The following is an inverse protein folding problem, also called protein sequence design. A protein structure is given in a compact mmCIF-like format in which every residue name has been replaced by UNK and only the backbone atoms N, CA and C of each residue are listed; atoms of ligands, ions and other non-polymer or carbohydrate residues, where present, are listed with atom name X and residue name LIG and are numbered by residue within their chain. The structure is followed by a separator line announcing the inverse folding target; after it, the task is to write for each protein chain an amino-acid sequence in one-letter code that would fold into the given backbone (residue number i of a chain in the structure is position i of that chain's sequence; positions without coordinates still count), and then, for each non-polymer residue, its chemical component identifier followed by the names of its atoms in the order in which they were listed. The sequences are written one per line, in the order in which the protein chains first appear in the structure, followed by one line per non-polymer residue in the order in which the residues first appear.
data_IF_149103112917
#
_entry.id   IF_149103112917
#
_cell.length_a   1.000
_cell.length_b   1.000
_cell.length_c   1.000
_cell.angle_alpha   90.00
_cell.angle_beta   90.00
_cell.angle_gamma   90.00
#
_symmetry.space_group_name_H-M   'P 1'
#
loop_
_entity.id
_entity.type
_entity.pdbx_description
1 polymer ?
#
# COMPACT_ATOMS: atom_id res chain seq x y z
N UNK A 1 71.23 -38.64 17.42
CA UNK A 1 71.01 -39.74 16.50
C UNK A 1 69.50 -40.09 16.55
N UNK A 2 68.59 -40.31 15.72
CA UNK A 2 67.25 -40.41 15.82
C UNK A 2 65.96 -40.11 17.22
N UNK A 3 65.42 -39.02 17.08
CA UNK A 3 64.30 -38.99 16.18
C UNK A 3 62.86 -39.18 16.98
N UNK A 4 62.11 -38.47 17.53
CA UNK A 4 60.69 -38.66 18.42
C UNK A 4 59.57 -39.61 17.44
N UNK A 5 58.98 -40.54 17.93
CA UNK A 5 57.83 -40.60 17.03
C UNK A 5 56.80 -39.93 17.04
N UNK A 6 56.26 -39.44 16.28
CA UNK A 6 55.08 -38.58 15.56
C UNK A 6 53.60 -39.52 15.18
N UNK A 7 52.52 -39.04 15.22
CA UNK A 7 51.85 -39.58 14.46
C UNK A 7 50.59 -40.19 15.60
N UNK A 8 49.17 -39.92 16.00
CA UNK A 8 48.39 -39.06 15.57
C UNK A 8 47.55 -38.63 15.97
N UNK A 9 47.18 -37.21 15.82
CA UNK A 9 45.85 -36.85 15.84
C UNK A 9 44.58 -37.36 16.65
N UNK A 10 44.90 -36.46 18.18
CA UNK A 10 43.26 -35.83 18.68
C UNK A 10 43.16 -34.48 18.69
N UNK A 11 42.84 -33.99 17.58
CA UNK A 11 42.22 -32.90 17.59
C UNK A 11 40.58 -32.93 18.06
N UNK A 12 40.72 -33.22 19.76
CA UNK A 12 39.30 -32.87 20.04
C UNK A 12 39.34 -32.01 21.29
N UNK A 13 39.64 -30.65 20.48
CA UNK A 13 39.20 -29.27 21.27
C UNK A 13 37.57 -29.31 20.63
N UNK A 14 37.00 -29.62 22.37
CA UNK A 14 35.52 -29.90 22.27
C UNK A 14 34.90 -28.48 22.05
N UNK A 15 34.65 -28.22 21.11
CA UNK A 15 33.30 -27.15 20.69
C UNK A 15 32.35 -27.62 21.33
N UNK A 16 32.29 -27.02 22.57
CA UNK A 16 31.57 -26.96 23.50
C UNK A 16 30.26 -25.62 22.86
N UNK A 17 28.87 -26.37 22.22
CA UNK A 17 27.82 -25.84 21.78
C UNK A 17 27.88 -24.14 22.10
N UNK A 18 28.25 -23.51 21.40
CA UNK A 18 28.21 -21.91 21.95
C UNK A 18 26.45 -21.43 21.62
N UNK A 19 25.90 -20.55 22.79
CA UNK A 19 24.25 -20.47 22.38
C UNK A 19 24.18 -20.09 20.68
N UNK A 20 23.09 -20.63 20.06
CA UNK A 20 22.63 -20.35 19.11
C UNK A 20 21.85 -19.63 19.02
N UNK A 21 21.07 -18.13 18.43
CA UNK A 21 20.22 -18.00 17.71
C UNK A 21 18.95 -18.96 17.65
N UNK A 22 17.98 -18.99 18.36
CA UNK A 22 16.32 -20.03 18.34
C UNK A 22 15.78 -19.97 16.89
N UNK A 23 16.15 -18.96 16.10
CA UNK A 23 15.46 -17.88 14.84
C UNK A 23 16.20 -18.53 13.98
N UNK A 24 17.64 -18.26 13.71
CA UNK A 24 18.60 -18.50 12.48
C UNK A 24 19.37 -19.89 12.83
N UNK A 25 18.88 -20.23 14.11
CA UNK A 25 19.90 -21.46 14.69
C UNK A 25 21.40 -21.13 14.17
N UNK A 26 22.38 -19.47 13.91
CA UNK A 26 23.21 -19.10 14.12
C UNK A 26 24.23 -19.12 15.21
N UNK A 27 25.18 -19.07 15.38
CA UNK A 27 25.96 -18.58 16.79
C UNK A 27 26.19 -17.42 16.99
N UNK A 28 26.61 -17.09 17.99
CA UNK A 28 27.27 -15.35 17.87
C UNK A 28 28.58 -15.17 16.88
N UNK A 29 28.44 -14.31 16.14
CA UNK A 29 29.60 -14.09 15.03
C UNK A 29 30.80 -13.16 15.72
N UNK A 30 30.48 -12.47 16.85
CA UNK A 30 31.26 -11.26 17.70
C UNK A 30 31.23 -10.43 16.94
N UNK A 31 30.33 -9.74 15.54
CA UNK A 31 30.34 -9.07 15.08
C UNK A 31 29.34 -7.65 15.84
N UNK A 32 29.47 -6.60 15.73
CA UNK A 32 28.71 -5.26 16.91
C UNK A 32 26.96 -5.35 15.48
N UNK A 33 26.15 -6.02 16.82
CA UNK A 33 24.92 -5.92 16.03
C UNK A 33 24.46 -7.19 15.84
N UNK A 34 24.90 -8.64 15.64
CA UNK A 34 24.37 -10.11 15.85
C UNK A 34 24.87 -10.30 17.34
N UNK A 35 24.91 -9.81 18.71
CA UNK A 35 24.71 -9.98 20.04
C UNK A 35 23.88 -11.08 19.97
N UNK A 36 24.06 -11.88 20.97
CA UNK A 36 22.92 -12.88 21.67
C UNK A 36 21.91 -12.26 22.87
N UNK A 37 20.60 -11.78 22.48
CA UNK A 37 20.16 -11.61 23.72
C UNK A 37 19.25 -12.31 24.54
N UNK A 38 19.04 -12.38 25.56
CA UNK A 38 18.10 -13.14 26.60
C UNK A 38 16.69 -12.07 26.80
N UNK A 39 15.54 -12.29 25.73
CA UNK A 39 14.79 -11.64 25.80
C UNK A 39 13.61 -11.71 26.83
N UNK A 40 13.61 -13.04 27.24
CA UNK A 40 12.03 -13.42 28.02
C UNK A 40 12.35 -14.23 28.88
N UNK A 41 11.52 -14.74 29.24
CA UNK A 41 11.55 -16.41 30.08
C UNK A 41 12.21 -17.73 29.84
N UNK A 42 12.28 -17.83 28.59
CA UNK A 42 12.75 -18.85 28.05
C UNK A 42 14.21 -19.35 28.14
N UNK A 43 14.18 -20.96 28.88
CA UNK A 43 14.92 -21.83 28.87
C UNK A 43 15.60 -22.88 28.34
N UNK A 44 17.00 -22.68 28.40
CA UNK A 44 17.53 -24.12 27.21
C UNK A 44 17.88 -23.39 26.15
N UNK A 45 18.03 -24.32 24.79
CA UNK A 45 18.28 -23.30 23.62
C UNK A 45 17.71 -22.24 22.97
N UNK A 46 16.17 -22.63 23.85
CA UNK A 46 15.21 -21.17 23.63
C UNK A 46 15.26 -20.15 24.54
N UNK A 47 16.50 -19.76 24.33
CA UNK A 47 17.04 -18.66 25.50
C UNK A 47 17.20 -17.23 24.76
N UNK A 48 18.00 -17.90 23.83
CA UNK A 48 18.82 -17.08 22.91
C UNK A 48 17.82 -16.47 21.59
N UNK A 49 18.57 -15.21 21.30
CA UNK A 49 18.01 -14.79 19.65
C UNK A 49 19.15 -13.51 19.64
N UNK A 50 19.36 -13.65 18.35
CA UNK A 50 19.92 -12.49 17.92
C UNK A 50 19.29 -11.56 18.00
N UNK A 51 20.01 -10.18 18.61
CA UNK A 51 19.07 -8.76 18.34
C UNK A 51 18.23 -8.45 16.99
N UNK A 52 18.58 -7.95 15.86
CA UNK A 52 18.46 -8.51 14.53
C UNK A 52 17.27 -9.44 13.84
N UNK A 53 17.62 -10.35 14.29
CA UNK A 53 16.39 -11.28 14.29
C UNK A 53 15.38 -11.39 14.95
N UNK A 54 14.99 -11.12 16.16
CA UNK A 54 14.18 -10.68 16.74
C UNK A 54 13.58 -9.49 16.23
N UNK A 55 13.84 -7.91 16.23
CA UNK A 55 13.39 -7.35 15.59
C UNK A 55 13.03 -7.82 14.64
N UNK A 56 13.47 -8.10 13.62
CA UNK A 56 12.85 -8.74 12.19
C UNK A 56 11.32 -9.40 12.81
N UNK A 57 11.35 -10.36 12.83
CA UNK A 57 10.47 -11.24 14.05
C UNK A 57 9.08 -9.84 14.59
N UNK A 58 9.41 -9.44 15.55
CA UNK A 58 8.72 -8.64 15.53
C UNK A 58 7.88 -7.56 14.88
N UNK A 59 8.87 -6.80 13.85
CA UNK A 59 8.21 -6.47 12.63
C UNK A 59 7.13 -7.11 11.47
N UNK A 60 7.51 -8.71 11.49
CA UNK A 60 6.77 -8.98 10.59
C UNK A 60 5.49 -9.90 11.01
N UNK A 61 5.41 -10.20 12.38
CA UNK A 61 4.64 -10.90 12.70
C UNK A 61 3.16 -9.99 13.13
N UNK A 62 2.59 -10.36 12.96
CA UNK A 62 0.67 -9.75 13.70
C UNK A 62 0.22 -10.00 15.38
N UNK A 63 -0.24 -9.28 16.06
CA UNK A 63 -0.63 -9.37 17.16
C UNK A 63 0.39 -9.40 18.28
N UNK A 64 0.32 -10.05 19.48
CA UNK A 64 1.30 -9.85 20.24
C UNK A 64 2.52 -9.91 20.39
N UNK A 65 3.14 -10.54 19.20
CA UNK A 65 4.23 -10.86 18.73
C UNK A 65 5.18 -9.76 18.66
N UNK A 66 4.88 -8.39 18.95
CA UNK A 66 5.68 -7.06 18.77
C UNK A 66 6.17 -6.73 20.40
N UNK A 67 5.48 -7.04 21.49
CA UNK A 67 5.63 -6.85 22.98
C UNK A 67 5.63 -8.20 23.32
N UNK A 68 5.02 -9.14 23.18
CA UNK A 68 5.50 -10.54 24.01
C UNK A 68 6.10 -11.52 23.09
N UNK A 69 6.64 -12.20 24.17
CA UNK A 69 7.41 -13.73 23.31
C UNK A 69 6.18 -14.19 23.02
N UNK A 70 6.22 -15.04 21.57
CA UNK A 70 5.34 -16.23 20.89
C UNK A 70 5.23 -17.69 21.50
N UNK A 71 6.58 -17.97 22.40
CA UNK A 71 6.62 -19.07 22.85
C UNK A 71 5.81 -18.99 24.50
N UNK A 72 6.85 -18.21 25.02
CA UNK A 72 6.39 -18.42 26.46
C UNK A 72 5.44 -17.15 27.26
N UNK A 73 5.11 -16.19 26.41
CA UNK A 73 3.92 -15.25 26.41
C UNK A 73 4.24 -14.19 27.21
N UNK A 74 5.42 -14.13 27.70
CA UNK A 74 6.45 -13.26 28.67
C UNK A 74 6.35 -11.77 27.88
N UNK A 75 6.16 -10.41 28.52
CA UNK A 75 6.53 -9.22 27.94
C UNK A 75 7.94 -8.91 27.88
N UNK A 76 8.25 -8.20 26.83
CA UNK A 76 9.62 -8.05 26.58
C UNK A 76 9.88 -6.41 27.36
N UNK A 77 10.62 -6.25 27.61
CA UNK A 77 11.60 -5.17 28.11
C UNK A 77 11.72 -4.26 27.24
N UNK A 78 10.83 -3.27 26.97
CA UNK A 78 10.73 -2.52 25.24
C UNK A 78 11.23 -1.00 25.72
N UNK A 79 12.59 -0.57 26.11
CA UNK A 79 13.28 0.49 26.30
C UNK A 79 13.29 1.39 24.85
N UNK A 80 12.66 2.91 25.03
CA UNK A 80 12.71 4.01 24.24
C UNK A 80 14.22 4.38 23.43
N UNK A 81 14.36 3.99 22.30
CA UNK A 81 16.21 4.39 21.66
C UNK A 81 15.57 5.39 20.61
N UNK A 82 16.16 7.16 20.89
CA UNK A 82 15.54 7.92 19.37
C UNK A 82 17.01 7.40 18.57
N UNK A 83 16.87 6.86 17.13
CA UNK A 83 18.01 7.45 16.55
C UNK A 83 18.66 8.33 15.71
N UNK A 84 19.17 8.36 15.63
CA UNK A 84 19.78 9.86 14.84
C UNK A 84 19.62 10.17 13.52
N UNK A 85 18.89 9.37 12.87
CA UNK A 85 18.48 8.85 11.71
C UNK A 85 17.37 8.99 11.44
N UNK A 86 16.54 9.34 12.21
CA UNK A 86 15.28 9.32 12.50
C UNK A 86 14.35 10.31 11.42
N UNK A 87 15.07 12.26 10.93
CA UNK A 87 14.26 12.52 10.27
C UNK A 87 14.54 12.20 8.70
N UNK A 88 15.27 11.25 8.07
CA UNK A 88 16.10 11.05 6.56
C UNK A 88 15.30 9.60 6.59
N UNK A 89 14.93 8.75 7.38
CA UNK A 89 14.20 7.75 7.33
C UNK A 89 12.70 8.04 7.16
N UNK A 90 11.92 9.31 7.98
CA UNK A 90 10.78 9.90 8.08
C UNK A 90 10.37 10.38 6.61
N UNK A 91 11.80 11.09 5.92
CA UNK A 91 11.87 11.96 4.82
C UNK A 91 11.64 11.00 3.75
N UNK A 92 12.51 9.76 3.53
CA UNK A 92 12.43 8.78 2.90
C UNK A 92 11.32 8.09 2.59
N UNK A 93 10.49 8.35 3.60
CA UNK A 93 8.82 7.71 3.60
C UNK A 93 7.96 8.37 3.13
N UNK A 94 8.11 10.21 3.05
CA UNK A 94 7.30 10.85 2.66
C UNK A 94 7.43 10.72 0.99
N UNK A 95 8.63 10.89 0.31
CA UNK A 95 9.06 10.63 -0.96
C UNK A 95 8.79 9.30 -1.54
N UNK A 96 8.80 8.40 -1.09
CA UNK A 96 8.33 6.65 -1.49
C UNK A 96 6.84 6.82 -1.68
N UNK A 97 5.74 7.46 -0.84
CA UNK A 97 4.65 7.52 -0.93
C UNK A 97 4.40 9.03 -1.49
N UNK A 98 5.13 9.83 -2.14
CA UNK A 98 5.12 10.87 -2.92
C UNK A 98 5.15 10.92 -4.52
N UNK A 99 6.16 10.18 -4.77
CA UNK A 99 6.24 9.20 -6.12
C UNK A 99 5.90 8.06 -6.41
N UNK A 100 4.84 7.23 -5.52
CA UNK A 100 3.59 6.08 -5.78
C UNK A 100 2.25 7.04 -6.69
N UNK A 101 2.53 8.16 -5.86
CA UNK A 101 1.05 9.17 -5.78
C UNK A 101 1.55 9.94 -7.23
N UNK A 102 2.33 10.07 -7.59
CA UNK A 102 2.68 10.75 -8.44
C UNK A 102 3.08 10.21 -9.83
N UNK A 103 3.42 8.90 -9.80
CA UNK A 103 3.15 8.08 -10.59
C UNK A 103 2.09 7.65 -11.27
N UNK A 104 0.92 7.38 -10.08
CA UNK A 104 -0.65 7.31 -10.86
C UNK A 104 -0.67 8.70 -11.27
N UNK A 105 -0.33 9.58 -10.82
CA UNK A 105 -1.13 10.79 -11.80
C UNK A 105 -0.55 11.01 -13.09
N UNK A 106 0.27 10.80 -13.28
CA UNK A 106 1.26 10.59 -14.91
C UNK A 106 0.83 9.28 -15.72
N UNK A 107 0.35 8.62 -14.71
CA UNK A 107 -0.71 7.46 -15.58
C UNK A 107 -1.80 7.77 -16.18
N UNK A 108 -2.51 8.05 -15.32
CA UNK A 108 -3.77 9.24 -15.87
C UNK A 108 -3.76 10.39 -16.84
N UNK A 109 -2.54 11.26 -16.84
CA UNK A 109 -2.80 12.31 -17.65
C UNK A 109 -1.89 12.01 -18.99
N UNK A 110 -0.93 10.48 -18.55
CA UNK A 110 -0.67 10.23 -20.16
C UNK A 110 -2.01 9.32 -20.49
N UNK A 111 -2.84 8.86 -19.86
CA UNK A 111 -4.22 8.48 -20.43
C UNK A 111 -5.23 9.37 -21.40
N UNK A 112 -5.49 10.66 -20.80
CA UNK A 112 -5.78 11.97 -21.41
C UNK A 112 -5.55 12.21 -22.39
N UNK A 113 -4.00 12.96 -22.09
CA UNK A 113 -3.53 12.71 -23.47
C UNK A 113 -3.03 11.79 -24.52
N UNK A 114 -3.59 10.74 -24.26
CA UNK A 114 -3.41 9.77 -25.59
C UNK A 114 -4.71 9.73 -25.77
N UNK A 115 -5.77 9.95 -25.55
CA UNK A 115 -7.40 10.26 -25.97
C UNK A 115 -7.60 11.46 -26.10
N UNK A 116 -6.87 12.15 -26.32
CA UNK A 116 -6.89 13.55 -26.90
C UNK A 116 -6.49 13.88 -28.13
N UNK A 117 -5.53 12.76 -27.99
CA UNK A 117 -4.48 12.52 -29.44
C UNK A 117 -5.14 11.90 -30.09
N UNK A 118 -5.47 10.92 -29.63
CA UNK A 118 -6.64 10.33 -31.04
C UNK A 118 -7.79 11.36 -31.74
N UNK A 119 -8.28 12.35 -30.90
CA UNK A 119 -9.16 12.48 -31.06
C UNK A 119 -9.07 13.36 -32.33
N UNK A 120 -7.86 14.68 -31.85
CA UNK A 120 -7.37 15.04 -32.44
C UNK A 120 -6.69 14.39 -34.00
N UNK A 121 -6.23 13.45 -33.86
CA UNK A 121 -5.86 12.36 -35.07
C UNK A 121 -7.34 12.24 -36.10
N UNK A 122 -8.19 12.05 -35.14
CA UNK A 122 -9.83 11.95 -36.07
C UNK A 122 -10.19 12.98 -36.37
N UNK A 123 -9.91 14.29 -35.82
CA UNK A 123 -10.57 15.92 -36.36
C UNK A 123 -9.11 16.08 -37.60
N UNK A 124 -9.04 15.54 -38.29
CA UNK A 124 -7.74 15.70 -38.93
C UNK A 124 -8.14 16.87 -39.73
N UNK A 125 -8.92 17.49 -40.21
CA UNK A 125 -9.58 18.89 -41.10
C UNK A 125 -10.14 19.86 -40.01
N UNK A 126 -10.38 19.21 -38.79
CA UNK A 126 -10.49 20.71 -38.17
C UNK A 126 -11.72 20.51 -37.79
N UNK A 127 -12.73 20.25 -38.41
CA UNK A 127 -13.98 20.44 -38.85
C UNK A 127 -15.10 20.46 -37.18
N UNK A 128 -14.73 19.52 -36.78
CA UNK A 128 -15.55 19.38 -35.61
C UNK A 128 -15.00 20.50 -34.82
N UNK A 129 -13.66 20.74 -34.04
CA UNK A 129 -13.59 21.66 -34.00
C UNK A 129 -13.60 23.20 -34.03
N UNK A 130 -13.97 23.46 -35.48
CA UNK A 130 -14.47 24.81 -36.18
C UNK A 130 -16.36 24.83 -35.75
N UNK A 131 -16.83 23.78 -35.58
CA UNK A 131 -18.22 23.36 -35.22
C UNK A 131 -18.76 24.15 -34.16
N UNK A 132 -17.75 24.11 -32.63
CA UNK A 132 -17.87 25.04 -31.61
C UNK A 132 -16.98 26.18 -31.31
N UNK A 133 -16.65 26.82 -32.55
CA UNK A 133 -16.35 28.31 -32.63
C UNK A 133 -17.34 29.31 -32.59
N UNK A 134 -18.72 28.39 -33.22
CA UNK A 134 -19.95 29.62 -33.67
C UNK A 134 -20.57 30.14 -31.77
N UNK A 135 -20.06 29.58 -30.90
CA UNK A 135 -21.12 30.22 -29.74
C UNK A 135 -20.25 29.96 -28.45
N UNK A 136 -19.18 29.12 -28.28
CA UNK A 136 -18.99 29.23 -27.15
C UNK A 136 -17.06 30.18 -26.92
N UNK A 137 -16.69 30.22 -25.51
CA UNK A 137 -15.81 30.98 -25.46
C UNK A 137 -14.60 31.00 -26.15
N UNK A 138 -14.16 32.06 -27.20
CA UNK A 138 -12.63 31.95 -27.61
C UNK A 138 -11.24 31.66 -27.46
N UNK A 139 -11.22 31.48 -26.03
CA UNK A 139 -10.00 31.13 -25.24
C UNK A 139 -10.12 29.52 -25.54
N UNK A 140 -11.15 28.77 -25.24
CA UNK A 140 -10.78 27.31 -26.03
C UNK A 140 -9.96 27.15 -27.20
N UNK A 141 -10.78 27.78 -28.67
CA UNK A 141 -10.61 27.51 -29.75
C UNK A 141 -9.42 27.63 -29.87
N UNK A 142 -8.53 29.31 -29.51
CA UNK A 142 -7.33 29.45 -29.74
C UNK A 142 -6.39 28.78 -29.49
N UNK A 143 -6.19 27.67 -28.53
CA UNK A 143 -5.18 26.52 -28.56
C UNK A 143 -5.40 24.93 -28.64
N UNK A 144 -4.86 24.59 -30.05
CA UNK A 144 -5.76 23.62 -30.29
C UNK A 144 -5.68 22.36 -28.96
N UNK A 145 -4.68 22.71 -29.04
CA UNK A 145 -3.88 21.14 -27.83
C UNK A 145 -4.89 21.65 -26.76
N UNK A 146 -4.92 22.92 -25.80
CA UNK A 146 -5.88 22.51 -24.78
C UNK A 146 -7.14 22.13 -25.15
N UNK A 147 -8.47 22.26 -26.23
CA UNK A 147 -9.04 21.97 -26.79
C UNK A 147 -9.26 20.10 -26.56
N UNK A 148 -8.38 19.91 -27.26
CA UNK A 148 -8.21 17.82 -27.76
C UNK A 148 -7.74 17.37 -26.04
N UNK A 149 -6.92 18.41 -25.34
CA UNK A 149 -7.28 17.88 -24.26
C UNK A 149 -8.49 17.76 -23.25
N UNK A 150 -8.80 19.20 -22.88
CA UNK A 150 -10.17 19.33 -22.69
C UNK A 150 -11.21 17.89 -22.63
N UNK A 151 -11.33 18.10 -24.31
CA UNK A 151 -11.81 16.82 -25.06
C UNK A 151 -11.21 15.08 -24.24
N UNK A 152 -10.26 14.93 -24.27
CA UNK A 152 -9.98 13.77 -23.56
C UNK A 152 -9.97 13.60 -22.19
N UNK A 153 -9.99 14.61 -21.35
CA UNK A 153 -11.01 14.49 -19.86
C UNK A 153 -12.02 14.18 -19.50
N UNK A 154 -12.96 14.58 -20.72
CA UNK A 154 -14.15 14.49 -20.72
C UNK A 154 -14.72 13.14 -21.37
N UNK A 155 -13.75 12.39 -22.57
CA UNK A 155 -13.83 10.80 -22.89
C UNK A 155 -13.22 10.76 -21.37
N UNK A 156 -12.41 10.51 -20.77
CA UNK A 156 -11.75 9.68 -19.65
C UNK A 156 -12.67 9.63 -18.65
N UNK A 157 -13.63 10.95 -18.03
CA UNK A 157 -14.80 10.57 -17.33
C UNK A 157 -16.00 9.59 -17.61
N UNK A 158 -16.32 9.60 -19.11
CA UNK A 158 -17.22 9.10 -19.79
C UNK A 158 -16.50 7.72 -19.25
N UNK A 159 -15.96 7.23 -19.90
CA UNK A 159 -15.15 5.61 -19.59
C UNK A 159 -14.66 5.25 -18.48
N UNK A 160 -14.76 6.17 -17.54
CA UNK A 160 -14.91 5.72 -15.88
C UNK A 160 -16.08 5.26 -15.53
N UNK A 161 -16.94 6.19 -15.70
CA UNK A 161 -18.59 6.53 -15.53
C UNK A 161 -19.53 5.01 -16.07
N UNK A 162 -19.37 4.37 -17.40
CA UNK A 162 -19.88 3.54 -18.00
C UNK A 162 -19.07 2.28 -17.11
N UNK A 163 -17.38 1.78 -16.64
CA UNK A 163 -16.57 1.32 -16.60
C UNK A 163 -17.56 1.07 -15.18
N UNK A 164 -17.66 2.16 -14.06
CA UNK A 164 -18.33 2.13 -12.76
C UNK A 164 -19.48 1.47 -12.71
N UNK A 165 -20.47 2.05 -13.59
CA UNK A 165 -21.48 1.23 -13.77
C UNK A 165 -21.69 -0.30 -13.86
N UNK A 166 -20.94 -0.76 -14.98
CA UNK A 166 -20.39 -2.10 -15.43
C UNK A 166 -20.38 -2.97 -14.34
N UNK A 167 -18.90 -2.57 -13.16
CA UNK A 167 -18.92 -3.09 -11.90
C UNK A 167 -19.69 -3.24 -11.21
N UNK A 168 -20.96 -2.02 -10.66
CA UNK A 168 -21.50 -2.51 -9.53
C UNK A 168 -22.62 -2.60 -10.33
N UNK A 169 -22.85 -2.92 -11.73
CA UNK A 169 -24.49 -3.75 -11.85
C UNK A 169 -24.11 -4.72 -11.90
N UNK A 170 -22.67 -5.82 -12.90
CA UNK A 170 -22.20 -6.72 -12.37
C UNK A 170 -22.33 -7.61 -11.12
N UNK A 171 -21.59 -6.51 -10.18
CA UNK A 171 -21.77 -7.17 -8.31
C UNK A 171 -23.34 -7.35 -7.69
N UNK A 172 -24.07 -6.46 -8.14
CA UNK A 172 -25.29 -6.52 -8.00
C UNK A 172 -26.06 -7.99 -8.62
N UNK A 173 -25.87 -8.05 -9.66
CA UNK A 173 -26.34 -9.61 -10.27
C UNK A 173 -26.38 -10.28 -9.70
N UNK A 174 -25.07 -10.76 -9.18
CA UNK A 174 -24.21 -11.87 -7.96
C UNK A 174 -25.32 -12.00 -6.57
N UNK A 175 -26.02 -10.77 -6.15
CA UNK A 175 -26.61 -10.84 -4.98
C UNK A 175 -28.19 -11.69 -5.05
N UNK A 176 -28.92 -11.30 -6.00
CA UNK A 176 -30.18 -11.20 -6.49
C UNK A 176 -30.21 -12.61 -7.37
N UNK A 177 -30.07 -13.62 -7.24
CA UNK A 177 -30.99 -14.89 -7.72
C UNK A 177 -32.54 -15.55 -7.18
N UNK A 178 -33.22 -14.61 -7.09
CA UNK A 178 -34.66 -14.02 -6.96
C UNK A 178 -35.68 -13.58 -7.81
N UNK A 179 -35.24 -12.92 -8.82
CA UNK A 179 -35.87 -12.03 -9.52
C UNK A 179 -35.40 -11.95 -10.91
N UNK A 180 -35.39 -13.25 -11.19
CA UNK A 180 -35.12 -14.31 -12.64
C UNK A 180 -36.63 -14.37 -13.76
N UNK A 181 -37.53 -13.42 -13.29
CA UNK A 181 -38.71 -13.25 -14.26
C UNK A 181 -39.20 -11.43 -15.09
N UNK A 182 -37.96 -10.49 -14.63
CA UNK A 182 -37.98 -9.07 -15.11
C UNK A 182 -36.95 -9.45 -16.48
N UNK A 183 -37.14 -10.38 -17.63
CA UNK A 183 -36.49 -10.05 -18.60
C UNK A 183 -36.80 -9.77 -19.39
N UNK A 184 -37.84 -8.70 -19.31
CA UNK A 184 -38.44 -8.32 -20.12
C UNK A 184 -38.69 -6.27 -19.51
N UNK A 185 -37.83 -5.76 -18.70
CA UNK A 185 -38.63 -4.35 -18.50
C UNK A 185 -37.33 -3.80 -17.63
N UNK A 186 -35.79 -3.56 -18.46
CA UNK A 186 -34.84 -2.99 -18.54
C UNK A 186 -34.65 -2.73 -19.51
N UNK A 187 -35.13 -2.92 -20.53
CA UNK A 187 -34.78 -2.71 -22.12
C UNK A 187 -35.57 -1.96 -22.96
N UNK A 188 -37.14 -1.55 -22.55
CA UNK A 188 -38.13 -0.50 -22.94
C UNK A 188 -37.82 0.69 -22.84
N UNK A 189 -37.51 1.19 -21.58
CA UNK A 189 -36.93 2.62 -20.98
C UNK A 189 -36.27 4.22 -22.08
N UNK A 190 -35.48 3.18 -23.04
CA UNK A 190 -34.08 4.27 -23.33
C UNK A 190 -34.73 4.12 -25.12
N UNK A 191 -35.38 3.83 -25.47
CA UNK A 191 -35.52 3.22 -27.54
C UNK A 191 -36.63 3.64 -27.85
N UNK A 192 -37.86 3.85 -27.03
CA UNK A 192 -39.47 4.42 -27.49
C UNK A 192 -39.37 5.59 -27.33
N UNK A 193 -38.46 7.07 -26.51
CA UNK A 193 -38.44 7.99 -26.89
C UNK A 193 -37.42 8.62 -27.74
N UNK A 194 -38.31 7.98 -28.57
CA UNK A 194 -37.00 9.38 -30.48
C UNK A 194 -38.18 10.62 -30.30
N UNK A 195 -37.41 11.76 -29.71
CA UNK A 195 -38.65 12.94 -30.15
C UNK A 195 -38.14 12.82 -31.77
N UNK A 196 -39.37 13.05 -32.59
CA UNK A 196 -39.07 13.42 -34.06
C UNK A 196 -38.39 14.47 -34.68
N UNK A 197 -37.52 15.23 -33.93
CA UNK A 197 -36.86 15.99 -34.31
C UNK A 197 -35.28 15.82 -34.24
N UNK A 198 -34.26 16.63 -34.46
CA UNK A 198 -33.09 16.00 -34.86
C UNK A 198 -32.07 16.74 -33.72
N UNK A 199 -32.72 18.56 -33.43
CA UNK A 199 -32.60 18.80 -32.60
C UNK A 199 -32.33 18.52 -30.99
N UNK A 200 -34.09 18.11 -30.63
CA UNK A 200 -33.77 17.25 -29.71
C UNK A 200 -32.74 16.27 -29.54
N UNK A 201 -32.94 15.07 -30.12
CA UNK A 201 -31.65 14.80 -30.09
C UNK A 201 -30.24 14.75 -29.46
N UNK A 202 -29.73 16.05 -30.21
CA UNK A 202 -28.29 16.64 -29.93
C UNK A 202 -29.07 17.28 -28.16
N UNK A 203 -29.79 17.40 -27.56
CA UNK A 203 -29.79 17.86 -26.40
C UNK A 203 -29.96 16.73 -25.53
N UNK A 204 -30.45 15.68 -25.95
CA UNK A 204 -30.50 14.34 -25.01
C UNK A 204 -29.10 13.67 -24.86
N UNK A 205 -28.31 13.76 -26.03
CA UNK A 205 -26.61 13.53 -25.84
C UNK A 205 -26.37 13.98 -24.88
N UNK A 206 -26.16 15.59 -25.16
CA UNK A 206 -25.31 16.42 -23.99
C UNK A 206 -25.92 16.27 -22.54
N UNK A 207 -26.71 16.00 -22.51
CA UNK A 207 -27.58 15.32 -20.81
C UNK A 207 -26.84 14.30 -20.79
N UNK A 208 -27.02 13.12 -21.64
CA UNK A 208 -25.87 11.73 -21.32
C UNK A 208 -24.63 11.94 -20.95
N UNK A 209 -24.02 12.51 -21.77
CA UNK A 209 -22.71 12.78 -21.76
C UNK A 209 -22.20 13.30 -20.18
N UNK A 210 -23.24 14.74 -19.97
CA UNK A 210 -23.07 15.26 -18.33
C UNK A 210 -22.99 14.09 -17.80
N UNK A 211 -24.42 12.80 -17.88
CA UNK A 211 -24.64 12.32 -16.53
C UNK A 211 -23.48 11.33 -16.35
N UNK A 212 -22.85 10.97 -17.25
CA UNK A 212 -21.94 10.08 -17.40
C UNK A 212 -20.01 10.69 -16.95
N UNK A 213 -19.98 11.99 -17.18
CA UNK A 213 -18.86 12.93 -16.70
C UNK A 213 -19.34 12.80 -14.70
N UNK A 214 -20.48 13.11 -14.63
CA UNK A 214 -21.08 13.03 -12.84
C UNK A 214 -20.46 12.21 -12.26
N UNK A 215 -20.87 10.95 -12.84
CA UNK A 215 -20.70 9.52 -12.56
C UNK A 215 -19.10 8.92 -12.46
N UNK A 216 -18.86 9.46 -13.84
CA UNK A 216 -16.92 9.04 -13.94
C UNK A 216 -16.09 9.85 -12.31
N UNK A 217 -16.45 11.35 -12.33
CA UNK A 217 -15.93 12.00 -11.40
C UNK A 217 -16.04 11.22 -9.85
N UNK A 218 -17.46 11.12 -9.69
CA UNK A 218 -17.64 10.19 -8.17
C UNK A 218 -16.94 8.62 -8.49
N UNK A 219 -17.03 7.70 -9.22
CA UNK A 219 -16.41 6.63 -9.39
C UNK A 219 -14.98 6.91 -9.42
N UNK A 220 -14.05 8.06 -10.06
CA UNK A 220 -13.06 8.58 -10.31
C UNK A 220 -12.39 8.61 -8.87
N UNK A 221 -13.30 9.37 -8.00
CA UNK A 221 -12.54 10.36 -6.77
C UNK A 221 -12.99 8.83 -5.65
N UNK A 222 -14.07 7.85 -5.53
CA UNK A 222 -13.97 6.62 -5.12
C UNK A 222 -12.62 5.57 -5.17
N UNK A 223 -12.64 5.61 -6.31
CA UNK A 223 -11.14 4.37 -6.71
C UNK A 223 -9.70 5.47 -6.17
N UNK A 224 -9.86 6.90 -6.34
CA UNK A 224 -8.70 7.20 -5.89
C UNK A 224 -8.68 7.25 -4.41
N UNK A 225 -9.38 7.55 -4.06
CA UNK A 225 -9.32 7.20 -2.12
C UNK A 225 -8.72 5.85 -1.59
N UNK A 226 -9.64 4.96 -2.06
CA UNK A 226 -9.61 3.61 -2.12
C UNK A 226 -7.80 3.30 -2.59
N UNK A 227 -6.68 3.84 -3.20
CA UNK A 227 -6.05 3.60 -4.26
C UNK A 227 -5.35 4.26 -3.19
N UNK A 228 -4.67 5.14 -2.93
CA UNK A 228 -4.53 6.24 -1.49
C UNK A 228 -4.28 5.54 -0.38
N UNK A 229 -5.73 5.15 0.49
CA UNK A 229 -5.83 4.36 0.97
C UNK A 229 -5.03 3.44 1.28
N UNK A 230 -5.21 2.35 0.38
CA UNK A 230 -4.34 0.84 0.29
C UNK A 230 -2.27 1.28 0.21
N UNK A 231 -2.55 2.50 -0.66
CA UNK A 231 -0.87 2.51 -0.54
C UNK A 231 -1.01 2.85 0.89
N UNK A 232 -1.21 4.04 1.87
CA UNK A 232 -0.82 4.33 2.69
C UNK A 232 -1.11 2.75 3.80
N UNK A 233 -2.50 2.46 4.22
CA UNK A 233 -1.95 0.93 4.56
C UNK A 233 -0.92 -0.19 4.68
N UNK A 234 -0.58 0.01 3.03
CA UNK A 234 0.79 -1.09 3.01
C UNK A 234 1.83 -0.54 3.30
N UNK A 235 1.84 0.69 2.83
CA UNK A 235 3.33 1.18 3.62
C UNK A 235 3.15 1.66 5.26
N UNK A 236 2.03 2.09 5.54
CA UNK A 236 2.02 2.39 7.11
C UNK A 236 2.71 1.09 7.87
N UNK A 237 1.60 -0.02 7.41
CA UNK A 237 2.09 -1.14 8.25
C UNK A 237 3.26 -2.28 8.27
N UNK A 238 3.84 -2.37 7.22
CA UNK A 238 5.34 -2.47 7.14
C UNK A 238 6.22 -1.63 7.31
N UNK A 239 6.05 -0.36 7.20
CA UNK A 239 7.17 0.80 7.60
C UNK A 239 7.02 1.07 9.20
N UNK A 240 6.04 1.40 9.65
CA UNK A 240 5.96 1.97 10.86
C UNK A 240 6.19 0.75 11.91
N UNK A 241 6.14 -0.83 11.60
CA UNK A 241 6.33 -1.89 12.54
C UNK A 241 8.11 -2.14 12.86
N UNK A 242 8.44 -1.60 11.39
CA UNK A 242 10.16 -2.06 11.12
C UNK A 242 10.91 -0.89 12.07
N UNK A 243 10.20 0.46 11.80
CA UNK A 243 10.71 1.45 12.76
C UNK A 243 10.51 1.37 13.94
N UNK A 244 9.39 0.95 14.68
CA UNK A 244 8.78 0.83 15.93
C UNK A 244 9.94 -0.21 16.65
N UNK A 245 10.03 -1.06 16.14
CA UNK A 245 11.47 -2.40 16.41
C UNK A 245 12.38 -1.34 17.00
N UNK A 246 12.99 -0.59 15.87
CA UNK A 246 14.12 0.23 16.30
C UNK A 246 13.95 1.61 17.23
N UNK A 247 12.77 2.01 17.23
CA UNK A 247 12.36 3.16 18.53
C UNK A 247 12.00 2.30 19.59
N UNK A 248 11.55 1.02 19.59
CA UNK A 248 11.31 0.24 21.34
C UNK A 248 12.15 -1.16 20.92
N UNK A 249 13.54 -0.99 21.34
CA UNK A 249 14.36 -1.85 21.23
C UNK A 249 14.04 -3.03 22.80
N UNK A 250 14.37 -4.18 22.03
CA UNK A 250 14.10 -5.12 23.51
C UNK A 250 15.42 -4.92 24.41
N UNK A 251 15.42 -4.70 26.01
CA UNK A 251 16.78 -4.96 26.52
C UNK A 251 16.97 -6.80 26.66
N UNK A 252 18.43 -6.77 26.99
CA UNK A 252 19.29 -8.06 27.37
C UNK A 252 18.91 -8.57 29.01
N UNK A 253 18.23 -9.79 29.49
CA UNK A 253 17.98 -9.48 30.95
C UNK A 253 18.72 -10.68 31.32
N UNK A 254 19.92 -11.07 30.55
CA UNK A 254 20.57 -12.07 31.33
C UNK A 254 20.41 -13.21 31.09
N UNK A 255 19.17 -14.16 30.99
CA UNK A 255 18.37 -15.10 32.14
C UNK A 255 17.68 -14.82 33.13
N UNK A 256 17.59 -13.70 33.62
CA UNK A 256 16.90 -13.18 35.08
C UNK A 256 15.91 -12.03 34.35
N UNK A 257 14.40 -12.56 34.47
CA UNK A 257 13.30 -11.89 33.91
C UNK A 257 12.58 -11.38 35.18
N UNK A 258 12.23 -10.07 35.06
CA UNK A 258 11.22 -9.44 35.93
C UNK A 258 10.37 -8.66 35.46
N UNK A 259 9.26 -8.49 36.19
CA UNK A 259 8.47 -7.97 35.56
C UNK A 259 8.76 -6.25 34.51
N UNK A 260 8.44 -6.08 33.23
CA UNK A 260 8.32 -4.34 32.65
C UNK A 260 7.91 -3.44 33.38
N UNK A 261 9.01 -2.56 33.48
CA UNK A 261 8.38 -0.91 34.05
C UNK A 261 8.18 -0.29 32.72
N UNK A 262 6.84 -0.16 31.70
CA UNK A 262 7.20 0.93 30.86
C UNK A 262 6.84 2.35 31.81
N UNK A 263 7.28 3.25 30.74
CA UNK A 263 6.50 4.79 30.89
C UNK A 263 5.36 4.94 31.00
N UNK A 264 4.27 5.68 31.58
CA UNK A 264 3.04 5.48 31.24
C UNK A 264 2.68 6.45 29.73
N UNK A 265 3.82 6.94 29.49
CA UNK A 265 3.48 7.92 27.95
C UNK A 265 3.46 6.91 26.94
N UNK A 266 4.78 5.69 26.89
CA UNK A 266 5.15 4.71 26.23
C UNK A 266 3.74 3.18 25.65
N UNK A 267 3.63 3.07 27.18
CA UNK A 267 2.30 2.49 27.47
C UNK A 267 1.00 2.50 26.96
N UNK A 268 0.10 3.92 26.64
CA UNK A 268 -0.13 4.57 26.00
C UNK A 268 -0.10 4.49 24.58
N UNK A 269 1.13 5.00 24.18
CA UNK A 269 1.68 4.85 22.62
C UNK A 269 1.55 3.10 21.91
N UNK A 270 1.56 2.64 22.82
CA UNK A 270 1.89 1.42 22.37
C UNK A 270 0.58 0.53 22.06
N UNK A 271 -0.23 1.01 23.20
CA UNK A 271 -1.91 0.99 23.04
C UNK A 271 -2.47 1.58 21.72
N UNK A 272 -2.48 2.42 21.69
CA UNK A 272 -2.60 3.37 20.28
C UNK A 272 -2.69 2.59 19.22
N UNK A 273 -1.61 1.86 19.15
CA UNK A 273 -0.69 1.37 18.15
C UNK A 273 -1.55 -0.19 17.80
N UNK A 274 -2.26 -0.65 19.21
CA UNK A 274 -2.60 -1.98 19.25
C UNK A 274 -1.26 -2.77 19.31
N UNK A 275 -0.53 -2.92 19.95
CA UNK A 275 0.94 -3.31 19.72
C UNK A 275 0.91 -3.78 21.65
N UNK A 276 0.42 -3.44 22.36
CA UNK A 276 0.00 -4.68 23.59
C UNK A 276 -1.10 -5.03 23.88
#
# INVERSE_FOLDING_TARGET
MAAPKSLSDDEEQGLGCAPSCRICLECDSGEPGDELISPCMCKGTQQFVHRSCLDHWRSVKEGFAFSHCTTCKAQFHLVPEIPEDYSWRKLKFKLFVARDVFLVFLAVQSTVAFLGALAYLMDSDGQFRESFNVGWDKILSQHPVAFYYCLGVVVFFVIVGVGGLIVHCSSASHHDSFLADCRYCSGCYIMDCFPASMEACGAFLVIFVILFVILGVAYGLLAATMAIQRIWQRHYHILTKRELTKEYIVADLHGEYVPPQLSAEDEERLRSLKLL
#
